data_IF_309593470183
#
_entry.id   IF_309593470183
#
_cell.length_a   1.000
_cell.length_b   1.000
_cell.length_c   1.000
_cell.angle_alpha   90.00
_cell.angle_beta   90.00
_cell.angle_gamma   90.00
#
_symmetry.space_group_name_H-M   'P 1'
#
loop_
_entity.id
_entity.type
_entity.pdbx_description
1 polymer ?
#
# COMPACT_ATOMS: atom_id res chain seq x y z
N UNK A 1 -64.23 -55.51 1.50
CA UNK A 1 -65.57 -54.99 1.98
C UNK A 1 -66.16 -53.80 0.46
N UNK A 2 -66.82 -54.51 -0.23
CA UNK A 2 -68.58 -54.38 -0.53
C UNK A 2 -68.82 -52.89 -0.95
N UNK A 3 -69.26 -52.44 -1.46
CA UNK A 3 -70.02 -52.68 -3.01
C UNK A 3 -69.98 -51.69 -4.23
N UNK A 4 -70.27 -52.35 -5.79
CA UNK A 4 -70.79 -52.30 -6.49
C UNK A 4 -71.91 -51.31 -6.89
N UNK A 5 -72.16 -51.14 -8.29
CA UNK A 5 -73.42 -51.53 -9.41
C UNK A 5 -74.55 -50.30 -9.14
N UNK A 6 -74.86 -49.60 -10.41
CA UNK A 6 -75.37 -49.96 -11.40
C UNK A 6 -75.61 -48.59 -12.53
N UNK A 7 -75.09 -49.09 -13.81
CA UNK A 7 -76.24 -48.98 -14.63
C UNK A 7 -77.77 -48.48 -14.54
N UNK A 8 -77.60 -47.58 -15.75
CA UNK A 8 -78.49 -47.81 -16.90
C UNK A 8 -79.01 -46.60 -17.97
N UNK A 9 -78.78 -46.80 -19.41
CA UNK A 9 -79.48 -46.42 -20.36
C UNK A 9 -80.35 -44.87 -20.34
N UNK A 10 -80.43 -44.32 -20.99
CA UNK A 10 -81.56 -44.04 -22.57
C UNK A 10 -80.56 -42.93 -23.36
N UNK A 11 -80.46 -43.57 -24.98
CA UNK A 11 -80.63 -43.30 -25.62
C UNK A 11 -81.89 -42.44 -25.99
N UNK A 12 -81.64 -41.06 -26.78
CA UNK A 12 -82.75 -41.05 -28.29
C UNK A 12 -82.84 -39.47 -28.49
N UNK A 13 -82.68 -39.61 -29.56
CA UNK A 13 -82.72 -38.97 -30.99
C UNK A 13 -83.37 -37.29 -30.61
N UNK A 14 -82.69 -36.36 -31.31
CA UNK A 14 -83.56 -35.84 -32.43
C UNK A 14 -82.13 -34.91 -33.40
N UNK A 15 -82.41 -34.77 -34.85
CA UNK A 15 -81.43 -34.34 -35.21
C UNK A 15 -82.28 -32.59 -35.53
N UNK A 16 -81.53 -31.94 -36.09
CA UNK A 16 -81.66 -30.58 -36.91
C UNK A 16 -81.48 -29.29 -36.48
N UNK A 17 -80.40 -28.22 -36.44
CA UNK A 17 -80.84 -27.38 -37.50
C UNK A 17 -79.53 -27.03 -38.34
N UNK A 18 -79.06 -27.17 -39.30
CA UNK A 18 -77.61 -26.38 -40.21
C UNK A 18 -78.63 -24.40 -39.84
N UNK A 19 -77.80 -23.98 -39.45
CA UNK A 19 -77.95 -22.54 -39.64
C UNK A 19 -76.60 -21.97 -39.17
N UNK A 20 -75.62 -22.10 -40.40
CA UNK A 20 -74.36 -20.80 -40.54
C UNK A 20 -74.29 -19.66 -39.80
N UNK A 21 -73.10 -19.47 -39.30
CA UNK A 21 -72.53 -18.13 -39.24
C UNK A 21 -71.28 -18.26 -39.65
N UNK A 22 -70.12 -18.38 -40.39
CA UNK A 22 -69.20 -17.87 -40.80
C UNK A 22 -68.50 -16.86 -40.63
N UNK A 23 -68.27 -16.42 -38.89
CA UNK A 23 -67.44 -15.84 -38.70
C UNK A 23 -66.01 -16.15 -38.96
N UNK A 24 -65.58 -15.88 -39.83
CA UNK A 24 -63.77 -15.83 -40.33
C UNK A 24 -63.42 -14.49 -39.43
N UNK A 25 -62.88 -14.98 -38.63
CA UNK A 25 -62.33 -13.93 -37.46
C UNK A 25 -61.32 -14.04 -38.48
N UNK A 26 -60.86 -12.77 -39.19
CA UNK A 26 -59.99 -12.45 -39.83
C UNK A 26 -58.64 -12.44 -39.26
N UNK A 27 -58.05 -13.60 -39.58
CA UNK A 27 -56.21 -13.68 -39.32
C UNK A 27 -55.43 -12.37 -39.20
N UNK A 28 -55.78 -11.70 -38.59
CA UNK A 28 -54.25 -10.70 -38.36
C UNK A 28 -53.46 -11.40 -38.14
N UNK A 29 -52.96 -11.67 -39.23
CA UNK A 29 -51.32 -12.10 -39.14
C UNK A 29 -50.32 -11.10 -38.63
N UNK A 30 -50.63 -11.75 -37.27
CA UNK A 30 -49.06 -11.05 -36.18
C UNK A 30 -48.13 -10.61 -36.67
N UNK A 31 -48.14 -9.47 -37.33
CA UNK A 31 -46.92 -8.59 -38.34
C UNK A 31 -45.70 -9.13 -37.24
N UNK A 32 -44.75 -10.36 -38.30
CA UNK A 32 -43.19 -10.75 -37.48
C UNK A 32 -42.87 -9.55 -36.75
N UNK A 33 -41.98 -10.28 -35.63
CA UNK A 33 -41.39 -9.93 -34.54
C UNK A 33 -40.20 -9.05 -35.32
N UNK A 34 -39.55 -9.57 -36.14
CA UNK A 34 -38.74 -8.97 -37.02
C UNK A 34 -38.65 -9.68 -38.60
N UNK A 35 -37.71 -9.03 -39.52
CA UNK A 35 -37.71 -9.79 -40.48
C UNK A 35 -36.42 -9.80 -40.82
N UNK A 36 -35.66 -10.95 -41.04
CA UNK A 36 -33.62 -11.58 -41.27
C UNK A 36 -34.09 -11.02 -43.34
N UNK A 37 -33.16 -10.55 -43.47
CA UNK A 37 -32.81 -10.31 -45.14
C UNK A 37 -31.85 -10.60 -45.00
N UNK A 38 -30.68 -11.80 -45.05
CA UNK A 38 -29.31 -12.14 -45.43
C UNK A 38 -28.49 -11.80 -44.03
N UNK A 39 -28.78 -11.21 -42.58
CA UNK A 39 -28.29 -10.77 -41.84
C UNK A 39 -28.59 -9.43 -41.40
N UNK A 40 -29.19 -8.84 -42.02
CA UNK A 40 -30.03 -7.44 -41.71
C UNK A 40 -31.39 -7.47 -41.08
N UNK A 41 -31.02 -7.62 -39.87
CA UNK A 41 -32.52 -7.49 -38.85
C UNK A 41 -33.41 -6.20 -39.28
N UNK A 42 -34.49 -6.34 -40.04
CA UNK A 42 -35.66 -4.89 -40.04
C UNK A 42 -36.49 -5.03 -38.53
N UNK A 43 -36.81 -4.29 -37.77
CA UNK A 43 -37.95 -4.93 -36.91
C UNK A 43 -39.40 -3.95 -37.32
N UNK A 44 -40.50 -4.48 -37.82
CA UNK A 44 -41.30 -3.77 -38.55
C UNK A 44 -42.06 -2.52 -37.86
N UNK A 45 -42.57 -1.53 -38.43
CA UNK A 45 -43.81 -0.91 -37.95
C UNK A 45 -44.74 -1.58 -37.30
N UNK A 46 -45.12 -1.48 -35.64
CA UNK A 46 -46.01 -2.20 -35.32
C UNK A 46 -45.38 -3.21 -34.57
N UNK A 47 -44.46 -3.73 -34.40
CA UNK A 47 -43.69 -4.86 -33.81
C UNK A 47 -43.89 -4.34 -32.05
N UNK A 48 -43.80 -5.74 -31.26
CA UNK A 48 -44.18 -5.50 -29.98
C UNK A 48 -42.25 -4.82 -29.71
N UNK A 49 -41.21 -5.52 -30.45
CA UNK A 49 -40.25 -5.48 -30.15
C UNK A 49 -39.65 -3.87 -30.09
N UNK A 50 -40.15 -2.94 -30.62
CA UNK A 50 -39.86 -2.08 -30.46
C UNK A 50 -40.12 -0.98 -29.22
N UNK A 51 -40.68 -1.69 -28.49
CA UNK A 51 -41.26 -1.48 -26.90
C UNK A 51 -40.10 -2.15 -25.84
N UNK A 52 -39.46 -2.88 -26.63
CA UNK A 52 -38.14 -3.80 -25.80
C UNK A 52 -36.65 -3.20 -26.17
N UNK A 53 -36.67 -2.86 -27.46
CA UNK A 53 -35.09 -2.32 -27.61
C UNK A 53 -34.81 -1.20 -27.75
N UNK A 54 -33.62 -0.79 -26.92
CA UNK A 54 -33.44 0.64 -26.74
C UNK A 54 -31.71 0.55 -27.49
N UNK A 55 -31.87 1.88 -27.98
CA UNK A 55 -30.89 2.21 -29.14
C UNK A 55 -30.21 3.52 -28.25
N UNK A 56 -28.98 3.18 -28.32
CA UNK A 56 -27.89 4.43 -27.59
C UNK A 56 -26.83 4.54 -28.45
N UNK A 57 -26.22 5.82 -29.02
CA UNK A 57 -25.02 6.37 -30.04
C UNK A 57 -24.06 5.74 -28.70
N UNK A 58 -23.30 5.04 -29.24
CA UNK A 58 -21.66 4.65 -28.59
C UNK A 58 -20.90 6.22 -28.50
N UNK A 59 -20.39 6.71 -27.48
CA UNK A 59 -19.32 7.47 -27.38
C UNK A 59 -18.10 6.80 -27.00
N UNK A 60 -16.76 8.04 -27.45
CA UNK A 60 -15.50 7.91 -26.92
C UNK A 60 -15.24 8.18 -25.52
N UNK A 61 -14.71 7.22 -24.55
CA UNK A 61 -14.30 7.66 -23.39
C UNK A 61 -13.15 7.62 -23.02
N UNK A 62 -12.38 8.35 -22.31
CA UNK A 62 -11.25 8.17 -21.70
C UNK A 62 -11.52 8.17 -20.50
N UNK A 63 -11.63 6.65 -19.73
CA UNK A 63 -11.47 6.33 -18.48
C UNK A 63 -10.51 5.45 -17.92
N UNK A 64 -9.89 5.67 -16.81
CA UNK A 64 -8.98 4.79 -16.49
C UNK A 64 -9.32 3.89 -16.06
N UNK A 65 -8.39 2.94 -16.57
CA UNK A 65 -8.20 1.24 -15.88
C UNK A 65 -7.70 0.98 -15.01
N UNK A 66 -8.79 0.63 -13.90
CA UNK A 66 -8.28 0.17 -12.81
C UNK A 66 -7.48 -1.14 -12.63
N UNK A 67 -5.94 -1.29 -12.73
CA UNK A 67 -4.88 -2.63 -12.55
C UNK A 67 -4.96 -2.48 -11.47
N UNK A 68 -5.37 -4.29 -10.93
CA UNK A 68 -5.25 -4.82 -9.25
C UNK A 68 -4.00 -5.41 -9.15
N UNK A 69 -3.43 -5.37 -7.93
CA UNK A 69 -1.91 -5.37 -7.85
C UNK A 69 -1.90 -6.32 -6.18
N UNK A 70 -1.41 -6.88 -5.94
CA UNK A 70 -1.07 -7.45 -4.64
C UNK A 70 -0.22 -6.87 -3.60
N UNK A 71 -0.38 -6.10 -2.59
CA UNK A 71 0.39 -5.14 -2.06
C UNK A 71 0.56 -5.36 -0.79
N UNK A 72 1.98 -4.96 0.06
CA UNK A 72 1.90 -4.60 1.46
C UNK A 72 1.92 -3.58 2.03
N UNK A 73 1.41 -2.99 3.48
CA UNK A 73 1.40 -2.07 4.53
C UNK A 73 2.88 -2.36 4.54
N UNK A 74 3.93 -0.76 4.57
CA UNK A 74 5.58 -0.80 4.78
C UNK A 74 5.44 0.58 6.05
N UNK A 75 6.41 0.43 6.76
CA UNK A 75 7.07 1.72 7.50
C UNK A 75 7.64 2.30 6.48
N UNK A 76 7.55 3.74 6.59
CA UNK A 76 8.60 4.57 6.02
C UNK A 76 9.94 4.42 6.18
N UNK A 77 10.94 4.08 5.46
CA UNK A 77 12.54 4.15 5.90
C UNK A 77 13.01 5.23 6.55
N UNK A 78 12.20 6.59 5.66
CA UNK A 78 12.59 7.99 6.05
C UNK A 78 11.78 8.18 7.70
N UNK A 79 11.35 7.53 7.93
CA UNK A 79 10.37 8.09 9.13
C UNK A 79 10.56 6.81 10.31
N UNK A 80 11.78 6.00 10.18
CA UNK A 80 12.36 4.76 10.89
C UNK A 80 13.52 4.71 11.24
N UNK A 81 13.77 4.81 12.71
CA UNK A 81 15.20 4.87 13.10
C UNK A 81 15.14 3.71 13.89
N UNK A 82 16.76 3.00 13.50
CA UNK A 82 17.11 1.84 14.84
C UNK A 82 17.64 2.79 15.88
N UNK A 83 17.68 2.31 16.81
CA UNK A 83 18.33 2.12 18.19
C UNK A 83 19.22 1.29 18.34
N UNK A 84 20.65 1.79 18.15
CA UNK A 84 21.47 0.97 18.27
C UNK A 84 22.07 0.99 19.74
N UNK A 85 22.88 -0.31 20.46
CA UNK A 85 23.72 0.28 21.60
C UNK A 85 25.24 0.97 21.09
N UNK A 86 25.27 2.73 21.76
CA UNK A 86 26.26 2.82 21.59
C UNK A 86 27.77 2.47 22.13
N UNK A 87 27.89 1.11 23.37
CA UNK A 87 28.57 0.72 23.91
C UNK A 87 28.27 -0.94 24.23
N UNK A 88 29.20 -1.68 24.06
CA UNK A 88 29.18 -2.96 25.10
C UNK A 88 28.82 -2.80 26.37
N UNK A 89 27.63 -3.52 26.67
CA UNK A 89 27.54 -3.66 28.11
C UNK A 89 26.17 -4.16 28.79
N UNK A 90 25.60 -4.58 29.78
CA UNK A 90 24.67 -4.82 30.39
C UNK A 90 23.29 -3.95 30.45
N UNK A 91 21.96 -4.62 29.78
CA UNK A 91 20.96 -3.44 29.37
C UNK A 91 20.64 -3.63 31.19
N UNK A 92 20.86 -2.95 32.07
CA UNK A 92 20.30 -2.98 33.76
C UNK A 92 18.78 -2.34 33.63
N UNK A 93 17.98 -1.60 32.85
CA UNK A 93 17.02 -1.47 32.65
C UNK A 93 16.34 -1.22 31.22
N UNK A 94 15.02 -1.48 31.08
CA UNK A 94 14.34 -0.97 30.29
C UNK A 94 13.00 -0.17 30.46
N UNK A 95 12.38 0.73 29.76
CA UNK A 95 11.51 1.60 30.37
C UNK A 95 10.03 1.38 29.04
N UNK A 96 10.54 1.02 28.01
CA UNK A 96 9.64 0.69 27.02
C UNK A 96 9.46 -0.87 26.90
N UNK A 97 8.44 -0.89 25.98
CA UNK A 97 7.90 -2.24 25.63
C UNK A 97 7.57 -2.03 23.65
N UNK A 98 7.52 -3.41 23.12
CA UNK A 98 7.04 -3.37 21.97
C UNK A 98 5.31 -3.21 21.58
N UNK A 99 5.15 -2.02 20.71
CA UNK A 99 3.80 -1.19 20.59
C UNK A 99 3.50 0.12 21.27
N UNK A 100 4.33 0.65 22.10
CA UNK A 100 4.76 1.95 22.91
C UNK A 100 4.78 2.81 22.65
N UNK A 101 4.00 4.13 22.00
CA UNK A 101 4.61 5.20 21.55
C UNK A 101 5.48 6.08 22.73
N UNK A 102 6.37 6.21 21.96
CA UNK A 102 7.19 7.27 22.73
C UNK A 102 7.64 8.86 22.05
N UNK A 103 8.19 9.68 22.62
CA UNK A 103 8.11 10.87 22.34
C UNK A 103 10.09 11.04 22.29
N UNK A 104 10.45 11.98 21.23
CA UNK A 104 11.66 12.31 21.22
C UNK A 104 12.30 12.72 22.45
N UNK A 105 13.87 11.95 22.55
CA UNK A 105 14.58 12.54 23.82
C UNK A 105 13.89 11.15 25.51
N UNK A 106 12.49 10.99 24.92
CA UNK A 106 11.85 9.62 26.19
C UNK A 106 13.05 8.73 26.05
N UNK A 107 13.24 8.60 27.78
CA UNK A 107 14.19 7.11 28.12
C UNK A 107 13.61 6.27 27.82
N UNK A 108 14.56 4.92 27.25
CA UNK A 108 13.93 4.01 26.60
C UNK A 108 14.93 3.07 27.35
N UNK A 109 16.26 2.53 27.77
CA UNK A 109 16.85 1.73 28.28
C UNK A 109 18.10 2.35 28.83
N UNK A 110 18.92 1.69 29.63
CA UNK A 110 19.76 1.98 30.64
C UNK A 110 20.66 0.66 30.55
N UNK A 111 22.23 1.57 29.84
CA UNK A 111 23.13 0.03 29.85
C UNK A 111 23.99 0.33 30.61
N UNK A 112 24.65 -0.57 31.25
CA UNK A 112 25.64 -0.60 32.43
C UNK A 112 27.15 -1.27 31.08
N UNK A 113 28.23 0.14 31.10
CA UNK A 113 29.50 -0.53 30.26
C UNK A 113 30.42 -0.60 31.21
N UNK A 114 31.34 -1.21 30.55
CA UNK A 114 32.76 -1.54 31.36
C UNK A 114 33.57 0.09 30.96
N UNK A 115 33.27 -0.01 29.81
CA UNK A 115 34.29 1.10 28.86
C UNK A 115 33.96 2.78 29.07
N UNK A 116 32.82 2.72 29.79
CA UNK A 116 32.34 4.00 30.20
C UNK A 116 33.17 4.35 31.62
N UNK A 117 32.88 2.82 32.46
CA UNK A 117 33.13 2.80 33.73
C UNK A 117 34.84 2.95 33.87
N UNK A 118 35.43 2.39 33.13
CA UNK A 118 36.86 2.86 32.37
C UNK A 118 37.39 4.49 32.34
N UNK A 119 37.06 4.98 31.60
CA UNK A 119 36.78 6.19 31.06
C UNK A 119 36.41 7.30 32.13
N UNK A 120 35.80 7.25 33.21
CA UNK A 120 35.30 7.96 34.21
C UNK A 120 36.70 8.14 34.85
N UNK A 121 37.02 6.32 35.41
CA UNK A 121 38.33 6.21 36.51
C UNK A 121 39.57 6.87 35.60
N UNK A 122 39.80 6.79 34.27
CA UNK A 122 41.24 7.31 33.82
C UNK A 122 40.59 9.23 34.44
N UNK A 123 39.81 9.46 34.00
CA UNK A 123 39.67 11.13 33.91
C UNK A 123 39.48 11.50 35.52
N UNK A 124 39.15 10.51 36.49
CA UNK A 124 39.84 10.87 37.74
C UNK A 124 41.19 10.84 38.46
N UNK A 125 41.67 9.79 37.79
CA UNK A 125 43.44 9.48 37.82
C UNK A 125 44.06 10.99 36.91
N UNK A 126 43.69 10.68 36.05
CA UNK A 126 44.32 12.15 35.29
C UNK A 126 44.08 13.78 36.08
N UNK A 127 43.00 13.80 36.73
CA UNK A 127 42.62 14.98 37.47
C UNK A 127 43.57 15.18 38.47
N UNK A 128 43.76 13.96 39.04
CA UNK A 128 44.52 13.59 40.70
C UNK A 128 46.03 14.08 40.25
N UNK A 129 46.27 13.39 39.15
CA UNK A 129 47.96 13.50 38.58
C UNK A 129 48.08 15.14 38.25
N UNK A 130 46.90 15.91 37.27
CA UNK A 130 47.05 17.37 37.13
C UNK A 130 47.24 18.36 38.63
N UNK A 131 46.47 17.48 39.37
CA UNK A 131 46.46 18.84 40.31
C UNK A 131 47.86 18.57 41.51
N UNK A 132 48.62 17.18 41.22
CA UNK A 132 49.73 16.94 41.69
C UNK A 132 50.84 18.10 41.19
N UNK A 133 50.68 18.21 40.04
CA UNK A 133 51.74 18.36 38.86
C UNK A 133 51.64 19.81 39.11
N UNK A 134 50.44 20.49 39.30
CA UNK A 134 50.44 21.83 39.43
C UNK A 134 51.36 22.23 40.88
N UNK A 135 50.72 21.69 41.80
CA UNK A 135 51.21 21.48 43.09
C UNK A 135 52.96 21.69 43.48
N UNK A 136 53.46 20.55 42.19
CA UNK A 136 54.52 20.95 42.15
C UNK A 136 55.55 21.97 41.64
N UNK A 137 54.86 22.35 40.57
CA UNK A 137 55.23 23.41 39.90
C UNK A 137 54.73 25.06 40.79
N UNK A 138 53.80 24.79 41.63
CA UNK A 138 53.96 26.04 42.16
C UNK A 138 55.18 26.08 43.04
N UNK A 139 55.02 24.47 43.47
CA UNK A 139 56.56 24.86 44.60
C UNK A 139 57.73 25.51 44.20
N UNK A 140 58.00 24.76 43.05
CA UNK A 140 58.94 25.61 42.00
C UNK A 140 59.07 26.61 41.35
N UNK A 141 58.56 27.09 41.69
CA UNK A 141 58.37 28.54 41.15
C UNK A 141 58.74 29.73 42.45
N UNK A 142 57.87 29.23 43.68
CA UNK A 142 58.16 29.49 44.63
C UNK A 142 59.49 29.80 45.21
N UNK A 143 60.29 28.45 45.34
CA UNK A 143 62.08 28.28 45.29
C UNK A 143 62.74 29.22 44.17
N UNK A 144 62.48 28.98 43.04
CA UNK A 144 63.18 30.32 41.95
C UNK A 144 62.77 31.84 42.05
N UNK A 145 61.64 32.31 42.67
CA UNK A 145 61.16 33.66 42.96
C UNK A 145 61.94 34.17 44.43
N UNK A 146 62.26 32.84 45.03
CA UNK A 146 63.29 33.22 46.65
C UNK A 146 64.86 33.29 46.22
N UNK A 147 65.33 33.32 45.06
CA UNK A 147 66.52 33.75 44.72
C UNK A 147 67.30 32.10 44.68
N UNK A 148 66.46 30.93 44.27
CA UNK A 148 67.08 29.75 44.50
C UNK A 148 67.54 29.56 43.04
N UNK A 149 69.02 28.24 42.69
CA UNK A 149 69.16 28.40 41.66
C UNK A 149 68.22 27.06 41.42
N UNK A 150 67.44 27.00 40.69
CA UNK A 150 66.57 25.98 40.45
C UNK A 150 65.88 25.50 39.39
N UNK A 151 66.66 26.23 38.01
CA UNK A 151 66.19 26.31 36.89
C UNK A 151 65.86 24.81 36.28
N UNK A 152 66.95 23.80 36.47
CA UNK A 152 66.59 22.41 36.14
C UNK A 152 65.10 21.86 36.75
N UNK A 153 64.81 22.37 38.04
CA UNK A 153 64.12 21.67 38.82
C UNK A 153 62.62 22.11 38.39
N UNK A 154 62.42 23.90 38.30
CA UNK A 154 61.29 24.23 37.09
C UNK A 154 60.94 23.98 36.40
N UNK A 155 61.71 24.07 35.12
CA UNK A 155 62.14 23.35 33.55
C UNK A 155 61.04 21.70 34.21
N UNK A 156 61.68 20.79 34.88
CA UNK A 156 61.27 19.58 35.08
C UNK A 156 59.33 19.60 35.55
N UNK A 157 59.56 20.90 36.39
CA UNK A 157 58.42 20.40 37.04
C UNK A 157 57.29 21.04 35.70
N UNK A 158 57.36 22.13 35.03
CA UNK A 158 56.68 22.79 33.67
C UNK A 158 56.48 21.70 32.79
N UNK A 159 57.90 20.25 32.53
CA UNK A 159 57.16 19.69 31.72
C UNK A 159 56.30 18.57 32.25
N UNK A 160 56.45 18.06 33.33
CA UNK A 160 55.30 17.05 34.52
C UNK A 160 53.98 18.05 33.82
N UNK A 161 53.82 19.06 34.41
CA UNK A 161 52.39 19.70 34.66
C UNK A 161 51.93 20.02 33.01
N UNK A 162 52.58 19.81 31.83
CA UNK A 162 52.12 20.01 30.39
C UNK A 162 51.79 18.27 30.25
N UNK A 163 52.81 17.24 30.83
CA UNK A 163 52.34 16.38 29.98
C UNK A 163 51.07 15.73 31.35
N UNK A 164 50.81 16.00 32.32
CA UNK A 164 50.22 16.00 33.24
C UNK A 164 48.50 16.34 32.57
N UNK A 165 48.39 18.02 31.92
CA UNK A 165 47.34 18.40 31.27
C UNK A 165 47.18 17.44 29.98
N UNK A 166 48.11 17.21 28.81
CA UNK A 166 47.86 16.61 28.24
C UNK A 166 47.23 14.96 28.17
N UNK A 167 47.47 14.00 29.40
CA UNK A 167 46.63 13.29 29.91
C UNK A 167 45.25 13.54 29.98
N UNK A 168 44.89 15.10 30.93
CA UNK A 168 43.75 15.18 31.77
C UNK A 168 42.83 15.01 30.17
N UNK A 169 43.64 15.87 29.06
CA UNK A 169 42.42 16.14 28.09
C UNK A 169 42.40 15.39 27.08
N UNK A 170 43.62 14.26 26.98
CA UNK A 170 42.83 12.70 26.49
C UNK A 170 41.65 11.78 26.80
N UNK A 171 42.23 12.06 28.62
CA UNK A 171 41.10 11.23 29.03
C UNK A 171 39.87 12.14 28.75
N UNK A 172 39.61 13.33 29.32
CA UNK A 172 38.62 13.79 28.97
C UNK A 172 37.81 13.58 27.38
N UNK A 173 38.61 14.08 26.39
CA UNK A 173 38.12 13.55 25.54
C UNK A 173 37.94 12.03 25.19
N UNK A 174 38.29 11.33 25.76
CA UNK A 174 37.49 9.76 25.55
C UNK A 174 36.25 9.73 25.71
N UNK A 175 36.39 10.34 27.38
CA UNK A 175 34.65 10.14 28.24
C UNK A 175 33.81 11.23 27.17
N UNK A 176 34.34 11.90 26.64
CA UNK A 176 33.32 12.83 26.16
C UNK A 176 33.21 11.98 24.51
N UNK A 177 33.88 11.31 23.76
CA UNK A 177 33.45 10.60 22.38
C UNK A 177 32.93 9.33 22.76
N UNK A 178 32.64 8.69 24.00
CA UNK A 178 31.55 7.37 24.86
C UNK A 178 30.38 8.11 25.32
N UNK A 179 30.35 8.87 25.42
CA UNK A 179 29.31 9.83 26.25
C UNK A 179 28.07 10.47 25.02
N UNK A 180 27.96 9.86 23.86
CA UNK A 180 27.14 10.51 22.94
C UNK A 180 26.04 11.97 23.03
N UNK A 181 25.77 13.31 22.26
CA UNK A 181 25.50 14.39 22.86
C UNK A 181 24.01 13.99 23.34
N UNK A 182 23.72 14.22 24.34
CA UNK A 182 22.25 14.15 25.01
C UNK A 182 22.29 12.99 26.03
N UNK A 183 22.79 12.04 25.75
CA UNK A 183 23.42 10.71 26.86
C UNK A 183 23.55 11.43 27.93
N UNK A 184 22.90 11.43 28.97
CA UNK A 184 23.55 11.88 30.36
C UNK A 184 23.32 10.53 31.13
N UNK A 185 24.89 10.03 31.28
CA UNK A 185 24.43 8.56 32.04
C UNK A 185 25.24 8.91 33.34
N UNK A 186 25.49 7.89 34.35
CA UNK A 186 25.85 8.01 35.14
C UNK A 186 27.73 7.82 34.98
N UNK A 187 28.56 7.71 36.38
CA UNK A 187 30.25 7.17 36.02
C UNK A 187 30.15 5.82 35.16
N UNK A 188 29.21 4.87 35.45
CA UNK A 188 29.34 3.75 34.67
C UNK A 188 27.90 3.05 33.77
N UNK A 189 26.69 4.17 33.50
CA UNK A 189 25.96 3.67 32.82
C UNK A 189 25.53 4.76 31.62
N UNK A 190 24.84 4.51 30.96
CA UNK A 190 24.98 5.18 29.69
C UNK A 190 22.73 5.28 29.40
N UNK A 191 22.50 6.21 29.24
CA UNK A 191 21.26 6.49 29.26
C UNK A 191 20.85 6.32 27.35
N UNK A 192 20.05 5.60 27.13
CA UNK A 192 19.50 5.54 26.05
C UNK A 192 18.18 6.19 25.55
N UNK A 193 18.07 6.78 24.69
CA UNK A 193 17.20 7.76 24.05
C UNK A 193 16.23 7.83 22.95
N UNK A 194 14.89 8.16 22.85
CA UNK A 194 14.36 8.61 21.42
C UNK A 194 15.19 9.14 20.32
N UNK A 195 15.85 8.83 19.49
CA UNK A 195 15.83 10.00 18.50
C UNK A 195 14.88 10.44 17.73
N UNK A 196 13.35 10.13 17.64
CA UNK A 196 12.13 10.83 16.88
C UNK A 196 11.42 9.97 17.50
N UNK A 197 10.23 10.78 17.73
CA UNK A 197 8.57 10.49 18.45
C UNK A 197 8.05 9.00 17.19
N UNK A 198 7.24 7.96 17.88
CA UNK A 198 7.34 7.17 17.16
C UNK A 198 6.52 6.02 17.80
N UNK A 199 6.44 4.82 17.00
CA UNK A 199 6.03 3.37 17.67
C UNK A 199 6.77 2.31 17.91
N UNK A 200 7.29 1.64 18.88
CA UNK A 200 8.35 0.52 19.21
C UNK A 200 7.98 -0.51 17.93
N UNK A 201 8.14 -0.54 17.15
CA UNK A 201 7.95 -1.58 16.11
C UNK A 201 8.73 -3.07 15.76
N UNK A 202 9.65 -2.69 16.32
CA UNK A 202 10.50 -4.00 17.05
C UNK A 202 11.59 -3.96 18.10
N UNK A 203 11.68 -4.93 19.20
CA UNK A 203 12.29 -4.57 20.04
C UNK A 203 13.62 -6.21 20.52
N UNK A 204 14.30 -5.95 20.43
CA UNK A 204 15.32 -6.90 20.82
C UNK A 204 16.02 -7.14 22.19
N UNK A 205 16.00 -5.81 22.99
CA UNK A 205 16.39 -5.82 23.89
C UNK A 205 15.75 -6.10 25.25
N UNK A 206 16.57 -6.84 26.27
CA UNK A 206 15.65 -7.39 27.03
C UNK A 206 16.55 -7.04 28.51
N UNK A 207 15.47 -6.67 29.80
CA UNK A 207 16.49 -6.63 30.67
C UNK A 207 17.54 -7.57 31.25
N UNK A 208 19.04 -7.30 31.90
CA UNK A 208 19.54 -8.55 32.27
C UNK A 208 20.65 -8.99 31.07
N UNK A 209 20.23 -8.79 29.63
CA UNK A 209 21.03 -9.26 28.54
C UNK A 209 22.21 -8.06 28.49
N UNK A 210 23.24 -8.52 27.79
CA UNK A 210 24.27 -8.42 27.09
C UNK A 210 24.49 -7.82 25.79
N UNK A 211 24.45 -6.51 25.48
CA UNK A 211 25.29 -6.02 24.10
C UNK A 211 26.43 -6.54 23.93
N UNK A 212 26.83 -6.93 23.13
CA UNK A 212 27.75 -7.72 22.75
C UNK A 212 28.48 -6.99 21.20
N UNK A 213 27.69 -6.40 20.95
CA UNK A 213 28.22 -5.23 19.55
C UNK A 213 27.53 -3.80 19.57
N UNK A 214 28.78 -3.05 19.60
CA UNK A 214 27.84 -1.28 19.60
C UNK A 214 27.27 -1.19 18.41
N UNK A 215 26.94 -1.73 17.19
CA UNK A 215 26.12 -1.92 16.27
C UNK A 215 24.42 -2.76 16.43
N UNK A 216 24.90 -3.35 17.60
CA UNK A 216 23.50 -4.18 17.82
C UNK A 216 22.07 -3.42 18.21
N UNK A 217 20.93 -3.77 17.24
CA UNK A 217 20.11 -2.78 16.71
C UNK A 217 19.05 -3.29 18.24
N UNK A 218 19.27 -2.29 19.00
CA UNK A 218 18.17 -2.73 20.23
C UNK A 218 16.54 -2.73 20.07
N UNK A 219 16.47 -1.52 19.33
CA UNK A 219 14.63 -1.16 18.98
C UNK A 219 14.57 -0.74 17.99
N UNK A 220 13.66 -0.63 17.50
CA UNK A 220 13.29 0.70 16.01
C UNK A 220 12.14 0.96 16.52
N UNK A 221 12.10 2.43 15.85
CA UNK A 221 11.18 2.87 16.06
C UNK A 221 10.46 3.85 15.03
N UNK A 222 9.62 3.58 14.84
CA UNK A 222 8.70 3.93 13.42
C UNK A 222 7.82 5.04 13.80
N UNK A 223 7.49 6.20 12.87
CA UNK A 223 6.34 7.32 12.79
C UNK A 223 5.51 6.52 12.04
N UNK A 224 4.19 5.82 12.34
CA UNK A 224 3.24 5.34 11.49
C UNK A 224 1.85 6.31 11.46
N UNK A 225 2.23 7.65 11.55
CA UNK A 225 1.42 8.77 10.70
C UNK A 225 0.98 8.87 9.69
N UNK A 226 1.87 7.97 8.75
CA UNK A 226 1.56 7.70 7.25
C UNK A 226 2.47 6.59 7.38
N UNK A 227 2.23 5.83 6.22
CA UNK A 227 2.62 4.77 5.87
C UNK A 227 3.28 4.51 4.05
N UNK A 228 4.08 3.98 3.79
CA UNK A 228 3.96 3.22 2.41
C UNK A 228 2.54 2.23 2.34
N UNK A 229 1.95 2.08 1.13
CA UNK A 229 1.76 0.67 0.71
C UNK A 229 2.37 0.80 -0.76
N UNK A 230 2.75 -0.43 -0.63
CA UNK A 230 4.02 -1.12 -1.78
C UNK A 230 2.94 -2.56 -2.90
N UNK A 231 2.83 -1.86 -3.62
CA UNK A 231 2.32 -3.16 -4.45
C UNK A 231 3.39 -3.35 -5.81
N UNK A 232 3.40 -5.23 -5.95
CA UNK A 232 4.09 -5.71 -6.42
C UNK A 232 3.29 -5.83 -8.10
N UNK A 233 4.16 -4.98 -8.84
CA UNK A 233 3.40 -5.00 -10.06
C UNK A 233 4.61 -5.97 -11.13
N UNK A 234 3.92 -7.09 -12.21
CA UNK A 234 4.65 -7.53 -12.88
C UNK A 234 5.11 -6.96 -14.02
N UNK A 235 6.27 -7.52 -14.29
CA UNK A 235 6.81 -6.92 -15.81
C UNK A 235 6.20 -6.33 -16.71
N UNK A 236 4.95 -7.16 -17.33
CA UNK A 236 4.22 -6.87 -18.12
C UNK A 236 3.32 -5.62 -18.07
N UNK A 237 2.99 -5.12 -16.64
CA UNK A 237 2.24 -3.76 -16.86
C UNK A 237 3.11 -3.10 -16.35
N UNK A 238 4.08 -2.99 -16.11
CA UNK A 238 5.27 -1.55 -15.22
C UNK A 238 5.17 -0.54 -15.63
N UNK A 239 5.43 -0.54 -17.76
CA UNK A 239 5.28 0.28 -18.54
C UNK A 239 4.23 0.98 -18.81
N UNK A 240 2.78 0.73 -17.92
CA UNK A 240 1.81 1.54 -17.23
C UNK A 240 1.71 2.16 -16.55
N UNK A 241 2.87 2.25 -15.45
CA UNK A 241 2.58 2.46 -14.24
C UNK A 241 3.39 3.95 -13.92
N UNK A 242 3.18 4.85 -13.62
CA UNK A 242 3.76 6.31 -13.83
C UNK A 242 3.59 7.10 -12.25
N UNK A 243 4.74 7.71 -11.51
CA UNK A 243 4.06 8.57 -10.66
C UNK A 243 2.96 9.39 -10.92
N UNK A 244 2.72 9.95 -9.60
CA UNK A 244 1.50 10.72 -9.44
C UNK A 244 0.14 9.94 -10.06
N UNK A 245 -0.46 8.67 -10.74
CA UNK A 245 -1.27 7.85 -10.52
C UNK A 245 -2.03 7.75 -9.33
N UNK A 246 -3.46 7.72 -8.93
CA UNK A 246 -4.27 7.52 -8.33
C UNK A 246 -3.99 6.22 -7.46
N UNK A 247 -3.47 5.24 -6.73
CA UNK A 247 -3.54 4.09 -5.83
C UNK A 247 -4.46 4.26 -5.01
N UNK A 248 -5.87 3.43 -5.10
CA UNK A 248 -6.80 3.11 -4.20
C UNK A 248 -6.09 1.78 -3.44
N UNK A 249 -6.13 1.35 -1.97
CA UNK A 249 -5.95 0.07 -1.52
C UNK A 249 -6.98 -0.05 -0.57
N UNK A 250 -7.17 -1.61 -0.36
CA UNK A 250 -8.28 -2.04 0.19
C UNK A 250 -7.42 -3.49 1.01
N UNK A 251 -8.12 -3.25 2.63
CA UNK A 251 -7.33 -4.43 3.61
C UNK A 251 -7.99 -5.41 3.36
N UNK A 252 -7.53 -6.52 3.95
CA UNK A 252 -8.71 -7.65 4.44
C UNK A 252 -9.38 -7.27 5.71
N UNK A 253 -8.51 -6.77 6.29
CA UNK A 253 -9.39 -6.23 7.88
C UNK A 253 -10.19 -5.31 7.34
N UNK A 254 -10.52 -4.26 6.40
CA UNK A 254 -11.95 -3.33 6.15
C UNK A 254 -12.09 -3.25 4.98
N UNK A 255 -12.56 -4.99 4.67
CA UNK A 255 -13.24 -4.81 3.32
C UNK A 255 -13.99 -3.92 2.67
N UNK A 256 -14.84 -3.30 3.55
CA UNK A 256 -15.59 -2.20 2.79
C UNK A 256 -15.34 -1.04 2.98
N UNK A 257 -13.73 -0.93 3.07
CA UNK A 257 -13.10 0.67 3.11
C UNK A 257 -12.06 0.44 2.41
N UNK A 258 -12.41 1.85 1.52
CA UNK A 258 -11.27 1.85 0.29
C UNK A 258 -10.22 2.96 1.20
N UNK A 259 -8.89 2.91 0.80
CA UNK A 259 -7.71 4.00 1.30
C UNK A 259 -7.34 4.62 0.25
N UNK A 260 -7.26 5.83 0.22
CA UNK A 260 -6.83 6.77 -1.28
C UNK A 260 -5.27 7.08 -1.25
N UNK A 261 -4.48 6.93 -2.41
CA UNK A 261 -3.19 7.07 -2.35
C UNK A 261 -2.85 8.61 -3.45
N UNK A 262 -1.60 7.99 -4.02
CA UNK A 262 -0.95 8.69 -5.02
C UNK A 262 0.58 7.94 -4.90
N UNK A 263 0.55 7.47 -6.28
CA UNK A 263 2.13 6.58 -6.71
C UNK A 263 2.99 7.91 -6.38
N UNK A 264 3.95 7.42 -5.41
CA UNK A 264 5.19 8.49 -5.32
C UNK A 264 6.39 7.95 -5.69
N UNK A 265 6.86 6.68 -5.64
CA UNK A 265 7.73 5.97 -6.63
C UNK A 265 7.41 4.95 -7.17
N UNK A 266 7.87 5.03 -8.40
CA UNK A 266 7.94 3.46 -9.41
C UNK A 266 9.95 2.86 -9.51
N UNK A 267 10.00 1.63 -8.58
CA UNK A 267 11.42 1.31 -8.68
C UNK A 267 12.34 1.11 -10.14
N UNK A 268 13.40 1.19 -10.55
CA UNK A 268 14.03 1.32 -11.70
C UNK A 268 14.69 0.08 -11.67
N UNK A 269 14.25 -1.04 -10.51
CA UNK A 269 15.26 -2.17 -10.32
C UNK A 269 14.06 -3.27 -10.52
N UNK A 270 13.62 -4.19 -11.15
CA UNK A 270 12.88 -5.62 -11.10
C UNK A 270 13.21 -6.02 -9.97
N UNK A 271 12.92 -6.90 -9.08
CA UNK A 271 13.14 -7.47 -8.30
C UNK A 271 13.59 -9.43 -8.82
N UNK A 272 14.67 -9.80 -8.73
CA UNK A 272 15.34 -10.74 -9.64
C UNK A 272 14.29 -11.81 -9.50
N UNK A 273 14.39 -12.53 -8.36
CA UNK A 273 13.28 -13.82 -8.01
C UNK A 273 11.93 -13.28 -8.19
N UNK A 274 11.34 -12.49 -8.55
CA UNK A 274 10.35 -12.22 -8.85
C UNK A 274 9.44 -11.92 -10.10
N UNK A 275 10.36 -10.98 -10.86
CA UNK A 275 10.35 -10.31 -11.82
C UNK A 275 9.16 -9.12 -11.97
N UNK A 276 8.91 -8.65 -10.40
CA UNK A 276 8.21 -7.76 -10.14
C UNK A 276 8.66 -6.44 -10.05
N UNK A 277 7.51 -5.60 -10.12
CA UNK A 277 8.34 -3.72 -9.93
C UNK A 277 7.74 -3.56 -8.82
N UNK A 278 8.33 -3.08 -7.69
CA UNK A 278 7.71 -2.14 -6.42
C UNK A 278 7.32 -1.12 -6.61
N UNK A 279 5.89 -0.81 -6.51
CA UNK A 279 5.32 0.63 -6.64
C UNK A 279 4.83 1.16 -5.33
N UNK A 280 5.48 2.15 -5.07
CA UNK A 280 5.32 2.52 -3.67
C UNK A 280 3.96 3.92 -3.68
N UNK A 281 2.90 3.97 -3.19
CA UNK A 281 2.47 4.95 -2.73
C UNK A 281 2.18 5.17 -1.27
N UNK A 282 2.05 6.38 -1.08
CA UNK A 282 1.74 7.22 0.42
C UNK A 282 0.45 7.11 0.72
N UNK A 283 0.48 6.69 2.27
CA UNK A 283 -0.81 6.49 2.65
C UNK A 283 -1.23 7.36 3.93
N UNK A 284 -1.95 8.42 4.52
CA UNK A 284 -1.95 8.65 5.93
C UNK A 284 -3.10 7.95 6.63
N UNK A 285 -2.01 7.76 7.64
CA UNK A 285 -3.04 7.11 8.95
C UNK A 285 -2.83 7.17 10.48
N UNK A 286 -3.37 8.79 10.20
CA UNK A 286 -3.40 9.49 11.26
C UNK A 286 -4.62 8.58 12.75
N UNK A 287 -5.57 6.98 12.33
CA UNK A 287 -6.23 6.55 13.30
C UNK A 287 -4.82 5.34 13.32
N UNK A 288 -3.95 5.18 12.68
CA UNK A 288 -3.28 3.87 13.21
C UNK A 288 -3.11 2.53 12.90
N UNK A 289 -4.62 2.34 11.77
CA UNK A 289 -5.26 1.23 11.28
C UNK A 289 -4.73 0.66 10.24
N UNK A 290 -3.79 1.07 9.56
CA UNK A 290 -2.45 0.66 8.77
C UNK A 290 -1.54 0.35 9.37
N UNK A 291 -1.58 -1.07 9.68
CA UNK A 291 0.21 -1.69 10.37
C UNK A 291 1.30 -1.97 8.95
N UNK A 292 2.59 -2.29 9.47
CA UNK A 292 3.29 -2.40 8.58
C UNK A 292 2.99 -4.14 8.31
N UNK A 293 3.41 -4.75 7.64
CA UNK A 293 3.26 -6.38 7.42
C UNK A 293 1.56 -6.70 6.70
N UNK A 294 0.62 -5.60 7.16
CA UNK A 294 -0.72 -5.77 6.55
C UNK A 294 -0.75 -6.55 4.70
N UNK A 295 -1.29 -7.33 4.53
CA UNK A 295 -1.71 -7.35 3.16
C UNK A 295 -3.32 -6.95 2.55
N UNK A 296 -2.63 -5.69 1.82
CA UNK A 296 -3.69 -5.11 0.95
C UNK A 296 -3.59 -5.63 -0.82
N UNK A 297 -4.75 -5.52 -1.63
CA UNK A 297 -4.87 -5.28 -2.80
C UNK A 297 -5.20 -3.57 -2.74
N UNK A 298 -3.88 -3.38 -4.12
CA UNK A 298 -3.89 -2.03 -4.67
C UNK A 298 -4.30 -2.28 -5.79
N UNK A 299 -5.48 -0.95 -6.27
CA UNK A 299 -5.86 -0.67 -7.65
C UNK A 299 -5.16 0.60 -8.15
N UNK A 300 -4.25 0.54 -9.03
CA UNK A 300 -3.52 1.92 -9.57
C UNK A 300 -4.66 2.04 -11.09
N UNK A 301 -5.08 3.32 -10.72
CA UNK A 301 -5.63 3.62 -12.41
C UNK A 301 -4.89 4.55 -13.35
N UNK A 302 -4.64 3.47 -14.13
CA UNK A 302 -3.81 3.63 -15.80
C UNK A 302 -4.35 4.21 -16.40
N UNK A 303 -4.30 5.52 -17.27
CA UNK A 303 -5.01 6.00 -18.15
C UNK A 303 -5.18 5.45 -19.35
N UNK A 304 -6.19 5.53 -19.92
CA UNK A 304 -6.14 4.99 -21.34
C UNK A 304 -7.12 5.59 -22.14
N UNK A 305 -6.33 5.47 -23.56
CA UNK A 305 -7.13 6.00 -24.95
C UNK A 305 -8.50 5.98 -24.97
N UNK A 306 -8.87 7.12 -25.11
CA UNK A 306 -10.34 7.10 -25.44
C UNK A 306 -10.35 5.71 -26.72
N UNK A 307 -11.51 5.17 -26.02
CA UNK A 307 -12.20 4.12 -27.04
C UNK A 307 -13.75 4.05 -26.74
N UNK A 308 -14.05 3.61 -27.35
CA UNK A 308 -16.19 3.20 -27.36
C UNK A 308 -16.14 2.41 -26.22
N UNK A 309 -16.95 2.81 -25.64
CA UNK A 309 -17.63 2.19 -24.70
C UNK A 309 -18.92 1.81 -24.58
N UNK A 310 -19.21 0.27 -24.59
CA UNK A 310 -20.82 -0.39 -24.60
C UNK A 310 -20.81 -0.78 -23.57
N UNK A 311 -22.50 -1.04 -23.46
CA UNK A 311 -22.82 -1.46 -21.78
C UNK A 311 -22.66 -3.18 -22.06
N UNK A 312 -22.53 -3.81 -20.97
CA UNK A 312 -22.30 -5.19 -21.22
C UNK A 312 -24.26 -5.43 -21.46
N UNK A 313 -24.34 -5.13 -21.26
CA UNK A 313 -26.16 -5.85 -21.87
C UNK A 313 -26.29 -5.48 -23.63
N UNK A 314 -25.49 -4.98 -24.45
CA UNK A 314 -25.22 -4.76 -25.54
C UNK A 314 -24.76 -5.84 -26.30
N UNK A 315 -23.52 -6.47 -25.44
CA UNK A 315 -22.96 -7.88 -25.93
C UNK A 315 -23.50 -8.54 -26.02
N UNK A 316 -23.45 -9.72 -27.21
CA UNK A 316 -24.24 -11.06 -27.50
C UNK A 316 -23.14 -11.66 -27.87
N UNK A 317 -23.27 -13.07 -27.51
CA UNK A 317 -22.24 -14.26 -27.80
C UNK A 317 -23.26 -14.70 -29.03
N UNK A 318 -22.61 -15.09 -30.31
CA UNK A 318 -22.93 -15.45 -31.57
C UNK A 318 -21.77 -16.55 -32.13
N UNK A 319 -21.63 -17.88 -31.76
CA UNK A 319 -20.78 -18.89 -31.66
C UNK A 319 -19.63 -18.58 -30.72
N UNK A 320 -18.61 -18.45 -31.17
CA UNK A 320 -17.12 -17.95 -30.20
C UNK A 320 -17.22 -16.61 -30.15
N UNK A 321 -17.88 -15.53 -31.19
CA UNK A 321 -17.95 -14.31 -30.86
C UNK A 321 -18.32 -13.62 -30.48
N UNK A 322 -18.12 -12.28 -29.82
CA UNK A 322 -18.46 -11.44 -29.00
C UNK A 322 -18.98 -10.56 -30.31
N UNK A 323 -20.56 -9.90 -30.54
CA UNK A 323 -21.29 -9.16 -31.37
C UNK A 323 -22.03 -7.85 -30.41
N UNK A 324 -22.35 -7.27 -31.53
CA UNK A 324 -23.28 -6.24 -30.99
C UNK A 324 -24.11 -6.17 -32.32
N UNK A 325 -25.50 -5.42 -32.37
CA UNK A 325 -26.29 -4.89 -33.18
C UNK A 325 -25.87 -3.48 -33.27
N UNK A 326 -25.89 -3.06 -34.86
CA UNK A 326 -25.76 -1.51 -34.99
C UNK A 326 -26.75 -1.17 -35.99
N UNK A 327 -27.12 -0.23 -35.15
CA UNK A 327 -28.47 0.38 -35.98
C UNK A 327 -27.60 1.06 -37.39
N UNK A 328 -28.22 0.65 -38.78
CA UNK A 328 -27.56 1.31 -39.95
C UNK A 328 -28.53 2.24 -41.00
N UNK A 329 -29.84 1.31 -40.52
CA UNK A 329 -30.74 2.14 -40.88
C UNK A 329 -31.85 2.29 -39.90
N UNK A 330 -33.09 3.10 -39.53
CA UNK A 330 -33.95 3.02 -38.69
C UNK A 330 -34.38 1.90 -38.89
N UNK A 331 -34.23 1.37 -37.16
CA UNK A 331 -35.08 0.05 -36.55
C UNK A 331 -34.50 -1.25 -37.74
N UNK A 332 -33.45 -1.05 -38.88
CA UNK A 332 -32.49 -1.80 -38.83
C UNK A 332 -31.13 -2.28 -38.73
N UNK A 333 -30.83 -3.29 -38.29
CA UNK A 333 -29.88 -3.69 -37.82
C UNK A 333 -28.78 -4.62 -38.46
N UNK A 334 -28.01 -4.48 -38.56
CA UNK A 334 -26.70 -5.12 -38.65
C UNK A 334 -25.37 -5.66 -37.40
N UNK A 335 -25.22 -6.82 -37.49
CA UNK A 335 -24.01 -7.72 -36.40
C UNK A 335 -23.01 -7.29 -36.79
N UNK A 336 -22.35 -6.89 -35.61
CA UNK A 336 -20.85 -6.65 -35.68
C UNK A 336 -20.28 -7.07 -35.11
N UNK A 337 -19.22 -7.86 -35.62
CA UNK A 337 -18.14 -8.85 -34.45
C UNK A 337 -17.52 -7.71 -33.77
N UNK A 338 -17.29 -7.43 -32.30
CA UNK A 338 -16.46 -6.74 -32.15
C UNK A 338 -15.17 -7.35 -31.25
N UNK A 339 -13.82 -6.67 -31.20
CA UNK A 339 -12.84 -7.04 -30.18
C UNK A 339 -12.87 -6.27 -29.01
N UNK A 340 -13.17 -6.58 -27.70
CA UNK A 340 -12.90 -6.33 -26.62
C UNK A 340 -12.09 -6.01 -25.95
N UNK A 341 -11.29 -4.83 -25.47
CA UNK A 341 -9.66 -4.89 -24.66
C UNK A 341 -10.79 -5.89 -22.74
N UNK A 342 -11.15 -4.62 -22.13
CA UNK A 342 -11.31 -5.45 -20.61
C UNK A 342 -13.01 -5.02 -20.15
N UNK A 343 -12.88 -6.10 -19.15
CA UNK A 343 -14.30 -5.39 -18.69
C UNK A 343 -14.35 -4.82 -17.49
N UNK A 344 -15.00 -3.67 -17.74
CA UNK A 344 -15.38 -2.50 -16.55
C UNK A 344 -16.75 -3.11 -15.98
N UNK A 345 -16.56 -2.00 -14.71
CA UNK A 345 -18.24 -2.16 -13.78
C UNK A 345 -19.02 -0.88 -14.32
N UNK A 346 -18.69 -0.02 -16.15
CA UNK A 346 -19.52 0.50 -16.43
C UNK A 346 -19.55 -0.19 -18.02
N UNK A 347 -19.40 -0.91 -18.61
CA UNK A 347 -19.43 -1.58 -19.70
C UNK A 347 -18.18 -2.32 -19.97
N UNK A 348 -18.07 -2.58 -21.36
CA UNK A 348 -16.60 -3.33 -21.87
C UNK A 348 -16.25 -2.41 -22.94
N UNK A 349 -14.71 -2.15 -22.96
CA UNK A 349 -14.30 -1.34 -24.27
C UNK A 349 -14.16 -2.47 -25.29
N UNK A 350 -14.58 -1.13 -26.69
CA UNK A 350 -14.35 -2.03 -27.75
C UNK A 350 -13.28 -1.28 -28.41
N UNK A 351 -12.14 -2.65 -29.05
CA UNK A 351 -10.90 -2.13 -29.76
C UNK A 351 -11.38 -1.70 -31.25
N UNK A 352 -11.67 -2.90 -31.47
CA UNK A 352 -12.07 -2.98 -33.25
C UNK A 352 -13.63 -3.32 -32.93
N UNK A 353 -14.75 -3.01 -34.23
CA UNK A 353 -15.67 -3.49 -35.21
C UNK A 353 -16.83 -2.08 -34.50
N UNK A 354 -16.44 -1.24 -33.93
CA UNK A 354 -17.01 -0.13 -33.53
C UNK A 354 -16.43 1.06 -33.78
N UNK A 355 -17.51 2.55 -34.38
CA UNK A 355 -16.99 3.74 -33.95
C UNK A 355 -17.82 4.54 -33.50
N UNK A 356 -17.04 5.76 -32.92
CA UNK A 356 -17.81 6.69 -32.32
C UNK A 356 -18.64 7.32 -33.06
N UNK A 357 -20.33 7.26 -32.35
CA UNK A 357 -21.85 7.50 -33.40
C UNK A 357 -22.37 6.49 -33.54
N UNK A 358 -21.80 5.65 -33.76
CA UNK A 358 -22.57 4.33 -34.27
C UNK A 358 -23.70 4.24 -33.53
N UNK A 359 -24.55 3.63 -33.37
CA UNK A 359 -26.40 3.24 -32.63
C UNK A 359 -25.82 1.90 -32.68
N UNK A 360 -25.80 1.26 -31.51
CA UNK A 360 -25.96 0.34 -30.53
C UNK A 360 -27.38 -0.12 -30.10
N UNK A 361 -27.58 -1.35 -29.95
CA UNK A 361 -28.84 -1.92 -29.28
C UNK A 361 -28.45 -1.90 -27.59
N UNK A 362 -28.60 -1.16 -26.89
CA UNK A 362 -27.99 -1.45 -25.39
C UNK A 362 -29.13 -1.97 -24.86
N UNK A 363 -30.09 -2.61 -25.32
CA UNK A 363 -31.21 -3.44 -24.38
C UNK A 363 -31.68 -4.28 -25.51
N UNK A 364 -32.38 -5.81 -25.59
CA UNK A 364 -33.51 -6.15 -25.87
C UNK A 364 -32.82 -7.16 -27.04
N UNK A 365 -31.09 -6.88 -26.97
CA UNK A 365 -30.08 -7.70 -28.43
C UNK A 365 -30.40 -9.30 -28.57
N UNK A 366 -30.63 -9.47 -27.02
CA UNK A 366 -31.17 -11.13 -27.10
C UNK A 366 -32.41 -11.27 -27.92
N UNK A 367 -33.63 -10.84 -28.05
CA UNK A 367 -34.58 -10.94 -28.73
C UNK A 367 -34.70 -11.27 -30.33
N UNK A 368 -33.35 -10.54 -30.78
CA UNK A 368 -33.17 -10.52 -32.41
C UNK A 368 -31.96 -11.51 -32.10
N UNK A 369 -31.42 -12.33 -31.52
CA UNK A 369 -30.37 -13.54 -31.31
C UNK A 369 -31.01 -14.91 -31.71
N UNK A 370 -32.26 -15.11 -32.26
CA UNK A 370 -33.15 -16.41 -33.00
C UNK A 370 -32.33 -16.93 -34.05
#
# INVERSE_FOLDING_TARGET
MFYRLSRTFIALSIVSLLAGCGHRAGDQAVAPAFVDDHGVLRVPDGSPLRKELVIAPVQMQAAPHAMQFPATVEADPARTANVLAPLTGRISDLKVGLGDHVTRGQLLAVIDSGDMAQANADVVKATDALALAKKALDRARGVQQAGGNAVKDLETAQSNDNQAQAEMDRAQTRLRSLSAEGQQGTSRSIRITAPMSGYITALSAAPGTYANDANAVLMTISDLDSVWITANVPEADVGHIAKGQAMDATLSAYPDQAFHGQVSFVSQVLQSDTRRDMVRAVFSNSDGRLKPNMFAQASIAVPQPAQVLVPQSALLMNNDNTTVFVEVSPWTFERHTVELSYDETAGARVLKGLKAGDRVLVKGGVLLND
#
